data_IF_271046169269
#
_entry.id   IF_271046169269
#
_cell.length_a   1.000
_cell.length_b   1.000
_cell.length_c   1.000
_cell.angle_alpha   90.00
_cell.angle_beta   90.00
_cell.angle_gamma   90.00
#
_symmetry.space_group_name_H-M   'P 1'
#
loop_
_entity.id
_entity.type
_entity.pdbx_description
1 polymer ?
#
# COMPACT_ATOMS: atom_id res chain seq x y z
N UNK A 1 -3.81 -8.47 -2.50
CA UNK A 1 -2.77 -9.88 -2.31
C UNK A 1 -1.52 -9.40 -1.31
N UNK A 2 -1.18 -10.52 -0.88
CA UNK A 2 0.07 -9.94 0.15
C UNK A 2 1.53 -9.27 -0.49
N UNK A 3 1.45 -8.14 -0.44
CA UNK A 3 2.92 -7.45 -0.87
C UNK A 3 4.47 -8.19 -0.75
N UNK A 4 5.06 -8.09 -1.98
CA UNK A 4 6.04 -9.18 -1.89
C UNK A 4 7.48 -8.30 -1.90
N UNK A 5 8.49 -8.83 -1.49
CA UNK A 5 9.80 -7.96 -1.58
C UNK A 5 10.35 -7.18 -2.85
N UNK A 6 10.87 -6.37 -2.86
CA UNK A 6 10.69 -5.44 -3.94
C UNK A 6 11.81 -6.03 -4.87
N UNK A 7 11.46 -6.48 -6.30
CA UNK A 7 12.56 -7.22 -7.65
C UNK A 7 13.09 -5.82 -8.15
N UNK A 8 13.89 -6.02 -9.03
CA UNK A 8 14.90 -5.08 -9.97
C UNK A 8 14.29 -5.36 -11.18
N UNK A 9 13.67 -4.38 -11.67
CA UNK A 9 13.14 -4.61 -13.22
C UNK A 9 14.29 -4.37 -14.60
N UNK A 10 15.41 -3.87 -14.09
CA UNK A 10 16.60 -3.60 -15.47
C UNK A 10 16.35 -4.50 -16.50
N UNK A 11 16.35 -5.66 -16.51
CA UNK A 11 16.24 -6.37 -17.95
C UNK A 11 14.71 -6.33 -18.64
N UNK A 12 13.54 -5.93 -18.10
CA UNK A 12 12.10 -6.20 -18.40
C UNK A 12 11.69 -4.99 -19.32
N UNK A 13 12.17 -3.54 -19.21
CA UNK A 13 11.69 -2.33 -19.64
C UNK A 13 11.02 -2.12 -21.09
N UNK A 14 11.43 -3.05 -21.98
CA UNK A 14 10.64 -2.42 -23.24
C UNK A 14 9.80 -3.58 -23.56
N UNK A 15 9.44 -4.59 -22.75
CA UNK A 15 8.27 -5.34 -22.83
C UNK A 15 6.82 -5.58 -21.86
N UNK A 16 7.05 -3.80 -21.07
CA UNK A 16 6.03 -3.21 -20.51
C UNK A 16 6.01 -2.09 -20.98
N UNK A 17 3.83 -1.81 -21.29
CA UNK A 17 3.68 -0.73 -21.28
C UNK A 17 3.11 0.32 -20.08
N UNK A 18 3.53 1.73 -20.08
CA UNK A 18 3.00 1.56 -18.76
C UNK A 18 1.57 2.33 -18.94
N UNK A 19 0.84 1.73 -18.59
CA UNK A 19 -0.54 2.09 -18.58
C UNK A 19 -1.58 3.24 -17.62
N UNK A 20 -0.86 3.79 -16.12
CA UNK A 20 -1.50 4.61 -15.71
C UNK A 20 -0.04 4.76 -14.51
N UNK A 21 0.04 6.16 -14.14
CA UNK A 21 1.44 6.55 -13.32
C UNK A 21 1.20 7.36 -12.33
N UNK A 22 1.74 8.00 -11.34
CA UNK A 22 1.37 8.89 -10.68
C UNK A 22 2.97 9.68 -10.24
N UNK A 23 2.94 10.37 -9.14
CA UNK A 23 4.58 10.65 -7.93
C UNK A 23 5.29 9.55 -8.00
N UNK A 24 4.39 8.57 -6.99
CA UNK A 24 5.19 7.48 -7.00
C UNK A 24 5.09 6.21 -7.36
N UNK A 25 4.02 5.83 -7.69
CA UNK A 25 4.11 4.58 -8.60
C UNK A 25 3.83 4.53 -10.23
N UNK A 26 3.89 3.32 -11.02
CA UNK A 26 3.85 2.86 -12.39
C UNK A 26 2.70 2.11 -12.20
N UNK A 27 1.95 1.62 -13.06
CA UNK A 27 1.25 0.38 -12.99
C UNK A 27 1.69 0.39 -14.54
N UNK A 28 2.02 -1.09 -15.08
CA UNK A 28 2.54 -1.47 -16.19
C UNK A 28 1.86 -2.77 -16.91
N UNK A 29 1.82 -2.89 -17.88
CA UNK A 29 1.26 -4.33 -18.45
C UNK A 29 1.95 -4.60 -19.58
N UNK A 30 2.34 -5.98 -19.22
CA UNK A 30 3.19 -7.21 -20.16
C UNK A 30 2.63 -7.08 -21.57
N UNK A 31 3.45 -7.15 -22.30
CA UNK A 31 3.35 -7.47 -24.09
C UNK A 31 3.15 -8.82 -24.00
N UNK A 32 1.81 -9.41 -24.29
CA UNK A 32 1.42 -10.91 -24.21
C UNK A 32 2.03 -11.30 -25.20
N UNK A 33 2.85 -12.13 -25.16
CA UNK A 33 3.54 -13.05 -25.99
C UNK A 33 5.31 -13.64 -25.76
N UNK A 34 5.71 -12.32 -25.32
CA UNK A 34 7.10 -12.38 -25.55
C UNK A 34 7.88 -11.51 -24.47
N UNK A 35 9.10 -11.80 -23.64
CA UNK A 35 9.63 -13.14 -23.20
C UNK A 35 7.91 -13.06 -22.25
N UNK A 36 7.91 -14.98 -21.94
CA UNK A 36 7.08 -15.32 -20.95
C UNK A 36 7.33 -14.54 -19.60
N UNK A 37 6.07 -14.07 -18.96
CA UNK A 37 6.28 -13.95 -17.86
C UNK A 37 5.09 -13.98 -17.30
N UNK A 38 5.08 -14.90 -15.81
CA UNK A 38 4.51 -14.97 -14.74
C UNK A 38 3.27 -14.62 -14.52
N UNK A 39 3.24 -13.00 -15.03
CA UNK A 39 2.11 -11.78 -14.56
C UNK A 39 1.87 -11.45 -15.73
N UNK A 40 0.54 -10.73 -16.17
CA UNK A 40 0.24 -10.00 -17.30
C UNK A 40 0.75 -7.96 -16.43
N UNK A 41 0.14 -7.84 -15.17
CA UNK A 41 0.40 -6.70 -14.35
C UNK A 41 1.37 -6.58 -13.60
N UNK A 42 2.20 -5.41 -13.39
CA UNK A 42 2.57 -4.81 -12.18
C UNK A 42 2.46 -3.09 -11.51
N UNK A 43 2.34 -2.86 -10.55
CA UNK A 43 3.12 -1.50 -10.40
C UNK A 43 4.52 -1.85 -9.68
N UNK A 44 5.24 -0.75 -10.00
CA UNK A 44 6.54 -0.60 -9.80
C UNK A 44 6.73 0.70 -8.92
N UNK A 45 7.58 0.96 -7.97
CA UNK A 45 8.06 2.00 -7.68
C UNK A 45 8.86 2.91 -8.42
N UNK A 46 8.39 4.48 -8.64
CA UNK A 46 8.91 5.42 -9.52
C UNK A 46 10.57 6.15 -8.99
N UNK A 47 10.79 5.89 -8.11
CA UNK A 47 12.14 6.08 -7.73
C UNK A 47 13.39 5.29 -7.52
N UNK A 48 13.07 3.96 -7.57
CA UNK A 48 13.89 3.05 -8.09
C UNK A 48 13.70 2.03 -8.70
N UNK A 49 12.69 1.51 -9.46
CA UNK A 49 11.61 0.68 -10.20
C UNK A 49 11.22 -0.43 -9.97
N UNK A 50 11.66 -0.51 -8.48
CA UNK A 50 11.44 -2.00 -7.24
C UNK A 50 10.12 -2.45 -7.85
N UNK A 51 9.58 -3.94 -7.99
CA UNK A 51 8.29 -3.50 -8.72
C UNK A 51 7.68 -4.54 -6.89
N UNK A 52 6.42 -3.76 -6.83
CA UNK A 52 5.66 -4.12 -4.78
C UNK A 52 4.08 -4.20 -5.11
N UNK A 53 3.58 -5.06 -6.47
CA UNK A 53 2.34 -5.49 -6.97
C UNK A 53 2.18 -6.26 -8.20
N UNK A 54 1.48 -7.49 -8.17
CA UNK A 54 1.51 -8.19 -9.97
C UNK A 54 0.23 -8.72 -9.67
N UNK A 55 -0.69 -9.05 -10.66
CA UNK A 55 -1.20 -9.53 -10.94
C UNK A 55 -1.34 -10.20 -12.45
N UNK A 56 -2.22 -10.94 -12.77
CA UNK A 56 -2.91 -11.71 -14.26
C UNK A 56 -4.42 -10.80 -14.45
N UNK A 57 -5.12 -10.31 -13.35
CA UNK A 57 -6.43 -9.88 -13.46
C UNK A 57 -6.13 -8.05 -13.74
N UNK A 58 -6.60 -7.56 -14.29
CA UNK A 58 -6.86 -5.89 -14.18
C UNK A 58 -7.79 -5.56 -13.19
N UNK A 59 -8.42 -5.87 -12.42
CA UNK A 59 -9.68 -5.87 -11.46
C UNK A 59 -8.61 -6.10 -9.81
N UNK A 60 -7.78 -6.83 -10.01
CA UNK A 60 -7.28 -7.10 -8.80
C UNK A 60 -5.88 -5.88 -8.36
N UNK A 61 -4.74 -5.56 -9.85
CA UNK A 61 -4.20 -4.89 -9.98
C UNK A 61 -4.56 -3.32 -9.59
N UNK A 62 -5.86 -3.12 -9.77
CA UNK A 62 -6.69 -1.67 -9.71
C UNK A 62 -7.06 -1.77 -8.57
N UNK A 63 -7.32 -2.77 -7.82
CA UNK A 63 -7.46 -3.07 -6.33
C UNK A 63 -6.28 -2.24 -5.65
N UNK A 64 -4.93 -3.02 -5.82
CA UNK A 64 -3.90 -2.51 -5.36
C UNK A 64 -2.93 -1.22 -5.58
N UNK A 65 -3.40 -0.37 -6.91
CA UNK A 65 -3.09 0.85 -7.47
C UNK A 65 -4.27 1.65 -6.06
N UNK A 66 -5.20 1.36 -6.08
CA UNK A 66 -6.28 2.11 -5.30
C UNK A 66 -6.04 2.51 -4.21
N UNK A 67 -5.32 0.65 -3.41
CA UNK A 67 -5.41 0.81 -1.80
C UNK A 67 -3.59 1.61 -1.52
N UNK A 68 -3.05 1.44 -2.35
CA UNK A 68 -1.68 2.32 -2.35
C UNK A 68 -1.35 3.90 -2.73
N UNK A 69 -2.76 4.62 -3.15
CA UNK A 69 -3.03 5.69 -3.25
C UNK A 69 -3.65 6.70 -1.86
N UNK A 70 -3.87 5.08 -1.48
CA UNK A 70 -4.53 5.53 0.26
C UNK A 70 -3.87 5.22 1.03
N UNK A 71 -2.73 4.30 1.52
CA UNK A 71 -2.00 3.49 2.39
C UNK A 71 -1.00 3.66 2.27
N UNK A 72 0.06 3.89 1.38
CA UNK A 72 1.02 4.27 0.98
C UNK A 72 1.29 5.75 0.93
N UNK A 73 1.04 6.50 -0.19
CA UNK A 73 1.41 7.77 0.24
C UNK A 73 1.61 8.34 1.43
N UNK A 74 2.90 9.09 1.32
CA UNK A 74 2.12 10.30 2.43
C UNK A 74 1.55 11.19 2.35
N UNK A 75 0.41 10.90 3.57
CA UNK A 75 -0.88 11.83 3.66
C UNK A 75 -0.31 12.40 4.48
N UNK A 76 0.64 14.19 3.64
CA UNK A 76 0.83 15.16 4.44
C UNK A 76 -0.05 15.96 4.88
N UNK A 77 -1.45 15.70 4.22
CA UNK A 77 -2.62 16.52 3.94
C UNK A 77 -3.48 16.01 4.60
N UNK A 78 -3.93 15.23 5.34
CA UNK A 78 -4.60 14.15 6.19
C UNK A 78 -4.04 14.87 7.48
N UNK A 79 -4.50 15.89 8.23
CA UNK A 79 -4.20 16.46 9.81
C UNK A 79 -5.33 14.93 10.31
N UNK A 80 -4.03 14.80 11.30
CA UNK A 80 -4.64 13.72 12.42
C UNK A 80 -5.46 14.28 13.31
N UNK A 81 -6.60 13.81 13.03
CA UNK A 81 -8.14 14.69 14.02
C UNK A 81 -7.99 14.25 15.53
N UNK A 82 -6.95 14.42 15.86
CA UNK A 82 -6.51 14.28 17.74
C UNK A 82 -8.00 14.87 18.86
N UNK A 83 -8.83 15.36 17.89
CA UNK A 83 -9.94 15.68 18.68
C UNK A 83 -10.91 14.12 19.20
N UNK A 84 -10.73 13.36 17.69
CA UNK A 84 -11.44 12.02 17.85
C UNK A 84 -10.58 10.99 18.70
N UNK A 85 -9.41 11.25 18.64
CA UNK A 85 -8.24 10.19 19.66
C UNK A 85 -8.77 10.88 21.35
N UNK A 86 -8.93 12.10 21.30
CA UNK A 86 -9.15 12.60 22.29
C UNK A 86 -10.70 12.70 22.81
N UNK A 87 -11.90 12.40 22.18
CA UNK A 87 -13.05 11.59 22.97
C UNK A 87 -12.91 10.09 23.22
N UNK A 88 -12.56 9.36 22.63
CA UNK A 88 -12.37 8.25 23.34
C UNK A 88 -11.53 7.76 24.67
N UNK A 89 -10.55 8.73 25.28
CA UNK A 89 -9.66 8.73 25.84
C UNK A 89 -10.34 9.42 27.23
N UNK A 90 -11.70 10.59 26.62
CA UNK A 90 -12.52 11.28 28.02
C UNK A 90 -13.90 10.26 28.26
N UNK A 91 -14.35 8.67 27.37
CA UNK A 91 -14.85 8.02 27.96
C UNK A 91 -14.45 7.14 29.15
N UNK A 92 -13.43 6.78 29.46
CA UNK A 92 -13.08 6.06 30.56
C UNK A 92 -12.57 7.12 31.45
N UNK A 93 -13.56 6.86 32.61
CA UNK A 93 -13.15 7.59 33.45
C UNK A 93 -11.97 7.61 34.79
N UNK A 94 -11.37 8.39 35.24
CA UNK A 94 -10.10 8.04 35.73
C UNK A 94 -9.77 7.12 36.84
N UNK A 95 -11.04 6.54 37.33
CA UNK A 95 -11.48 5.69 38.45
C UNK A 95 -11.59 3.98 37.27
N UNK A 96 -11.56 3.91 36.02
CA UNK A 96 -11.75 2.45 35.21
C UNK A 96 -10.24 2.48 34.62
N UNK A 97 -9.24 3.61 34.65
CA UNK A 97 -8.14 3.61 34.56
C UNK A 97 -7.31 2.80 35.52
N UNK A 98 -7.62 3.32 37.25
CA UNK A 98 -6.76 2.71 38.34
C UNK A 98 -7.58 1.61 38.42
N UNK A 99 -8.71 1.14 38.17
CA UNK A 99 -8.99 -0.06 38.48
C UNK A 99 -8.30 -1.33 37.83
N UNK A 100 -8.17 -0.91 36.31
CA UNK A 100 -7.57 -1.64 35.44
C UNK A 100 -6.20 -2.20 35.62
N UNK A 101 -5.33 -0.56 36.46
CA UNK A 101 -4.66 -1.23 36.58
C UNK A 101 -4.15 -1.87 37.93
N UNK A 102 -4.75 -1.85 39.19
CA UNK A 102 -4.61 -2.60 40.82
C UNK A 102 -5.38 -3.74 40.00
N UNK A 103 -6.21 -4.10 39.30
CA UNK A 103 -6.55 -5.68 38.98
C UNK A 103 -5.50 -6.05 38.15
N UNK A 104 -4.73 -5.46 38.02
CA UNK A 104 -3.27 -6.34 36.88
C UNK A 104 -1.99 -6.13 37.53
N UNK A 105 -2.26 -5.93 39.05
CA UNK A 105 -0.92 -6.15 40.20
C UNK A 105 -1.08 -7.16 41.11
N UNK A 106 -2.69 -7.44 41.21
CA UNK A 106 -2.76 -8.75 42.38
C UNK A 106 -2.99 -9.97 41.32
#
# INVERSE_FOLDING_TARGET
>A
MAFRRPITTLGGLLWWTNIRQDLYFIMQEHHIGFPVWPYKYRIVMRENRMEIANSNDIEEIEFDWQYLQTHAVPRINERIDLSKAAKHLKSLSLLEIVLSVIKTLI
#
